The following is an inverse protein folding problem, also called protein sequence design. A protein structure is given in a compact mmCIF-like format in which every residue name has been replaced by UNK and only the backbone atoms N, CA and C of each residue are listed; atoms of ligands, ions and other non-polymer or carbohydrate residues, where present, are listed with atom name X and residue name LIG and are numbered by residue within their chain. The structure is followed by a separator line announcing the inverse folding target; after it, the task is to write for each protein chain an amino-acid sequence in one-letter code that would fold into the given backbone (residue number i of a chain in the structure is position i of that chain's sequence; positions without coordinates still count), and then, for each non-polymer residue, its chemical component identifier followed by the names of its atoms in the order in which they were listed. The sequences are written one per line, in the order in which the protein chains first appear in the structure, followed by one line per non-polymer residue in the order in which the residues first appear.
data_IF_780109812371
#
_entry.id   IF_780109812371
#
_cell.length_a   1.000
_cell.length_b   1.000
_cell.length_c   1.000
_cell.angle_alpha   90.00
_cell.angle_beta   90.00
_cell.angle_gamma   90.00
#
_symmetry.space_group_name_H-M   'P 1'
#
loop_
_entity.id
_entity.type
_entity.pdbx_description
1 polymer ?
#
# COMPACT_ATOMS: atom_id res chain seq x y z
N UNK A 1 -40.36 -9.90 32.24
CA UNK A 1 -39.73 -10.15 31.06
C UNK A 1 -38.80 -11.01 31.21
N UNK A 2 -38.82 -11.84 30.85
CA UNK A 2 -38.22 -13.39 30.54
C UNK A 2 -36.81 -13.13 29.74
N UNK A 3 -35.61 -12.58 30.50
CA UNK A 3 -34.29 -12.42 29.60
C UNK A 3 -33.63 -13.60 28.28
N UNK A 4 -33.83 -13.41 27.60
CA UNK A 4 -33.29 -14.70 26.33
C UNK A 4 -31.34 -14.40 26.27
N UNK A 5 -30.87 -14.45 27.69
CA UNK A 5 -30.01 -14.46 27.76
C UNK A 5 -28.80 -15.19 26.44
N UNK A 6 -29.29 -16.46 26.74
CA UNK A 6 -28.63 -17.42 25.82
C UNK A 6 -28.85 -16.99 24.13
N UNK A 7 -29.80 -16.46 23.47
CA UNK A 7 -29.66 -15.81 22.44
C UNK A 7 -29.38 -14.25 22.57
N UNK A 8 -29.40 -13.85 23.21
CA UNK A 8 -28.10 -12.74 23.40
C UNK A 8 -26.60 -13.24 23.01
N UNK A 9 -26.65 -13.74 24.08
CA UNK A 9 -24.88 -14.16 23.31
C UNK A 9 -24.58 -15.02 22.37
N UNK A 10 -25.35 -15.91 21.86
CA UNK A 10 -25.00 -16.34 20.09
C UNK A 10 -25.02 -15.15 19.37
N UNK A 11 -25.95 -14.31 19.32
CA UNK A 11 -26.15 -13.38 18.57
C UNK A 11 -24.72 -12.41 18.54
N UNK A 12 -24.75 -12.08 20.26
CA UNK A 12 -22.88 -10.92 19.94
C UNK A 12 -22.24 -11.98 19.60
N UNK A 13 -21.90 -13.37 19.92
CA UNK A 13 -20.62 -14.58 19.08
C UNK A 13 -21.02 -14.61 17.57
N UNK A 14 -21.82 -14.86 17.12
CA UNK A 14 -22.17 -14.67 15.51
C UNK A 14 -21.32 -13.42 15.18
N UNK A 15 -21.81 -12.05 15.84
CA UNK A 15 -21.66 -11.08 15.04
C UNK A 15 -20.17 -10.93 15.26
N UNK A 16 -19.30 -11.27 16.34
CA UNK A 16 -17.72 -11.37 16.54
C UNK A 16 -17.27 -12.21 15.42
N UNK A 17 -18.03 -13.40 15.04
CA UNK A 17 -16.97 -14.14 14.52
C UNK A 17 -17.56 -13.60 12.39
N UNK A 18 -17.97 -13.00 12.30
CA UNK A 18 -18.69 -12.03 11.42
C UNK A 18 -17.35 -11.04 11.01
N UNK A 19 -17.32 -10.22 12.00
CA UNK A 19 -15.99 -9.20 12.52
C UNK A 19 -15.13 -9.71 12.20
N UNK A 20 -14.75 -11.06 12.69
CA UNK A 20 -13.06 -11.40 12.04
C UNK A 20 -13.17 -12.27 10.26
N UNK A 21 -14.24 -12.79 10.67
CA UNK A 21 -14.12 -13.29 9.06
C UNK A 21 -14.49 -11.62 7.64
N UNK A 22 -14.23 -10.67 8.23
CA UNK A 22 -14.81 -9.92 7.13
C UNK A 22 -13.37 -8.94 7.43
N UNK A 23 -12.27 -8.91 8.48
CA UNK A 23 -10.64 -8.35 8.17
C UNK A 23 -10.27 -9.56 7.01
N UNK A 24 -10.54 -10.64 7.87
CA UNK A 24 -9.35 -11.86 6.92
C UNK A 24 -9.86 -11.92 5.25
N UNK A 25 -11.47 -11.79 5.11
CA UNK A 25 -11.49 -11.92 3.49
C UNK A 25 -11.04 -10.02 3.04
N UNK A 26 -11.61 -9.42 3.87
CA UNK A 26 -10.96 -8.06 3.29
C UNK A 26 -9.28 -7.99 2.67
N UNK A 27 -8.60 -8.70 4.27
CA UNK A 27 -7.25 -8.73 3.76
C UNK A 27 -6.26 -9.37 2.75
N UNK A 28 -7.19 -10.39 2.34
CA UNK A 28 -6.87 -11.81 2.00
C UNK A 28 -7.52 -10.83 0.08
N UNK A 29 -8.24 -10.05 -0.08
CA UNK A 29 -8.58 -9.83 -1.27
C UNK A 29 -7.60 -8.67 -1.41
N UNK A 30 -6.95 -7.90 -0.87
CA UNK A 30 -6.00 -7.18 -0.89
C UNK A 30 -4.82 -7.67 -1.22
N UNK A 31 -4.40 -8.90 -0.85
CA UNK A 31 -3.25 -9.43 -1.34
C UNK A 31 -3.66 -10.00 -2.89
N UNK A 32 -4.76 -10.45 -3.20
CA UNK A 32 -5.03 -11.33 -4.22
C UNK A 32 -5.34 -10.06 -5.45
N UNK A 33 -5.43 -9.13 -5.31
CA UNK A 33 -4.89 -8.05 -6.07
C UNK A 33 -4.11 -7.48 -6.09
N UNK A 34 -3.01 -7.79 -5.12
CA UNK A 34 -1.72 -6.95 -5.15
C UNK A 34 -0.76 -7.20 -6.56
N UNK A 35 -0.28 -8.11 -6.63
CA UNK A 35 0.29 -8.35 -8.44
C UNK A 35 -0.68 -8.02 -9.66
N UNK A 36 -1.75 -8.80 -9.81
CA UNK A 36 -2.70 -8.35 -10.73
C UNK A 36 -2.55 -6.68 -11.29
N UNK A 37 -2.60 -5.68 -10.06
CA UNK A 37 -2.23 -3.86 -9.87
C UNK A 37 -1.48 -4.02 -10.60
N UNK A 38 -0.17 -4.47 -10.21
CA UNK A 38 1.46 -4.44 -10.96
C UNK A 38 1.61 -4.38 -12.29
N UNK A 39 0.14 -4.96 -12.79
CA UNK A 39 0.62 -5.61 -14.40
C UNK A 39 -0.60 -4.44 -14.95
N UNK A 40 -1.68 -3.54 -14.43
CA UNK A 40 -2.65 -3.18 -14.50
C UNK A 40 -2.53 -2.04 -15.77
N UNK A 41 -1.27 -1.82 -16.06
CA UNK A 41 -0.57 -0.06 -16.86
C UNK A 41 -0.01 -0.84 -18.30
N UNK A 42 0.10 -0.16 -19.49
CA UNK A 42 0.73 -0.71 -20.33
C UNK A 42 1.64 1.33 -20.46
N UNK A 43 2.75 1.41 -21.09
CA UNK A 43 3.68 2.07 -21.19
C UNK A 43 3.67 2.76 -22.65
N UNK A 44 3.88 4.10 -22.87
CA UNK A 44 4.31 4.73 -23.88
C UNK A 44 5.32 6.14 -23.76
N UNK A 45 5.90 5.85 -24.69
CA UNK A 45 7.52 7.07 -24.60
C UNK A 45 7.02 8.14 -25.74
N UNK A 46 7.45 9.30 -25.27
CA UNK A 46 7.81 10.48 -26.21
C UNK A 46 8.45 11.03 -25.67
N UNK A 47 9.67 11.37 -26.42
CA UNK A 47 10.65 12.27 -26.48
C UNK A 47 10.56 13.21 -27.10
N UNK A 48 11.20 14.60 -27.24
CA UNK A 48 11.49 15.89 -27.77
C UNK A 48 12.88 16.39 -28.55
N UNK A 49 13.13 17.08 -29.11
CA UNK A 49 14.33 17.34 -29.18
C UNK A 49 14.92 18.03 -28.54
N UNK A 50 16.35 17.59 -28.50
CA UNK A 50 17.30 17.52 -27.52
C UNK A 50 17.73 19.08 -26.98
N UNK A 51 17.98 19.75 -25.83
CA UNK A 51 17.83 21.31 -26.07
C UNK A 51 19.62 21.25 -25.28
N UNK A 52 20.64 21.96 -26.01
CA UNK A 52 21.62 22.32 -25.09
C UNK A 52 21.40 22.96 -23.37
N UNK A 53 22.46 22.32 -22.84
CA UNK A 53 22.43 23.03 -21.40
C UNK A 53 23.66 24.37 -21.28
N UNK A 54 24.14 24.14 -21.90
CA UNK A 54 25.64 24.65 -22.20
C UNK A 54 25.64 25.86 -23.18
N UNK A 55 26.77 26.62 -23.46
CA UNK A 55 27.04 27.49 -24.24
C UNK A 55 28.36 26.25 -25.82
N UNK A 56 28.81 25.23 -24.96
CA UNK A 56 30.14 24.66 -25.98
C UNK A 56 29.29 23.48 -26.52
N UNK A 57 27.67 23.58 -26.01
CA UNK A 57 26.97 21.83 -27.13
C UNK A 57 27.48 20.48 -26.42
N UNK A 58 28.39 20.64 -24.99
CA UNK A 58 28.44 19.14 -24.98
C UNK A 58 27.52 18.55 -23.64
N UNK A 59 26.96 19.20 -22.93
CA UNK A 59 25.61 18.71 -22.15
C UNK A 59 24.25 19.51 -22.89
N UNK A 60 23.53 18.47 -22.63
CA UNK A 60 22.08 18.11 -23.31
C UNK A 60 20.95 17.96 -22.32
N UNK A 61 19.60 18.22 -22.79
CA UNK A 61 18.97 17.36 -21.96
C UNK A 61 18.00 17.54 -22.82
N UNK A 62 16.85 15.72 -22.95
CA UNK A 62 16.25 15.24 -23.61
C UNK A 62 15.27 15.33 -23.34
N UNK A 63 14.07 16.00 -23.31
CA UNK A 63 12.85 16.13 -22.88
C UNK A 63 11.71 14.44 -23.04
N UNK A 64 11.28 14.09 -21.77
CA UNK A 64 10.58 12.48 -22.11
C UNK A 64 9.24 12.78 -21.42
N UNK A 65 8.29 12.12 -21.58
CA UNK A 65 7.23 11.43 -21.68
C UNK A 65 7.18 10.21 -21.55
N UNK A 66 6.59 9.59 -20.23
CA UNK A 66 5.80 8.49 -20.20
C UNK A 66 4.24 8.47 -20.18
N UNK A 67 3.35 7.96 -20.70
CA UNK A 67 2.15 7.89 -19.93
C UNK A 67 1.12 6.87 -19.95
N UNK A 68 1.03 6.24 -18.49
CA UNK A 68 0.79 5.12 -18.11
C UNK A 68 -1.00 4.85 -18.79
N UNK A 69 -1.50 3.81 -19.20
CA UNK A 69 -2.83 3.76 -19.82
C UNK A 69 -2.91 2.66 -19.16
N UNK A 70 -3.98 1.89 -18.75
CA UNK A 70 -4.65 1.26 -17.67
C UNK A 70 -5.03 0.06 -18.91
N UNK A 71 -4.83 -0.99 -18.55
CA UNK A 71 -5.33 -2.32 -19.67
C UNK A 71 -6.54 -3.11 -18.49
N UNK A 72 -6.64 -4.33 -19.41
CA UNK A 72 -7.94 -5.09 -18.57
C UNK A 72 -7.78 -5.44 -17.47
N UNK A 73 -6.70 -5.64 -16.66
CA UNK A 73 -6.57 -5.96 -15.85
C UNK A 73 -7.11 -5.44 -14.36
N UNK A 74 -7.10 -3.90 -15.05
CA UNK A 74 -7.77 -2.97 -13.86
C UNK A 74 -8.97 -3.23 -13.76
N UNK A 75 -9.97 -3.36 -14.78
CA UNK A 75 -11.53 -3.68 -14.28
C UNK A 75 -11.54 -5.19 -14.15
N UNK A 76 -10.48 -6.29 -13.87
CA UNK A 76 -10.38 -7.66 -13.10
C UNK A 76 -10.72 -6.93 -11.43
N UNK A 77 -9.66 -6.10 -11.45
CA UNK A 77 -9.39 -5.51 -10.18
C UNK A 77 -10.50 -4.85 -9.37
N UNK A 78 -11.08 -4.43 -9.97
CA UNK A 78 -12.24 -3.54 -9.95
C UNK A 78 -13.17 -4.27 -9.69
N UNK A 79 -13.70 -5.37 -10.44
CA UNK A 79 -14.88 -5.86 -10.23
C UNK A 79 -14.82 -7.12 -9.07
N UNK A 80 -13.66 -7.23 -8.75
CA UNK A 80 -12.92 -8.23 -7.85
C UNK A 80 -13.12 -7.68 -6.37
N UNK A 81 -12.65 -6.42 -6.75
CA UNK A 81 -12.90 -5.46 -5.24
C UNK A 81 -14.30 -5.59 -4.61
N UNK A 82 -15.35 -4.59 -5.96
CA UNK A 82 -16.48 -4.76 -5.31
C UNK A 82 -17.47 -5.86 -5.42
N UNK A 83 -17.42 -7.11 -6.07
CA UNK A 83 -18.01 -8.47 -5.67
C UNK A 83 -17.99 -8.48 -4.35
N UNK A 84 -16.39 -8.66 -3.72
CA UNK A 84 -15.66 -9.13 -2.75
C UNK A 84 -16.34 -8.53 -1.00
N UNK A 85 -16.74 -6.58 -1.24
CA UNK A 85 -17.24 -6.13 -0.63
C UNK A 85 -19.04 -6.00 -0.67
N UNK A 86 -19.46 -6.56 -1.60
CA UNK A 86 -20.75 -6.64 -1.88
C UNK A 86 -21.31 -7.81 -0.82
N UNK A 87 -20.54 -8.93 -1.28
CA UNK A 87 -20.48 -10.09 0.01
C UNK A 87 -20.49 -9.90 1.01
N UNK A 88 -19.96 -8.90 1.86
CA UNK A 88 -19.28 -8.32 3.32
C UNK A 88 -20.20 -7.41 3.33
N UNK A 89 -20.82 -6.53 2.60
CA UNK A 89 -21.40 -5.70 2.99
C UNK A 89 -22.47 -6.11 4.06
N UNK A 90 -22.76 -5.49 5.03
CA UNK A 90 -23.91 -5.20 5.90
C UNK A 90 -25.42 -4.82 4.69
N UNK A 91 -26.26 -4.90 4.88
CA UNK A 91 -27.72 -4.88 4.12
C UNK A 91 -28.07 -3.75 5.50
N UNK A 92 -29.28 -3.00 4.95
CA UNK A 92 -30.02 -1.80 5.38
C UNK A 92 -30.27 -2.25 6.59
N UNK A 93 -30.95 -2.85 7.00
CA UNK A 93 -31.65 -3.71 8.11
C UNK A 93 -30.35 -4.05 9.33
N UNK A 94 -29.30 -4.58 8.88
CA UNK A 94 -28.19 -4.89 9.71
C UNK A 94 -27.55 -3.86 10.50
N UNK A 95 -26.94 -2.63 8.77
CA UNK A 95 -26.94 -1.32 9.43
C UNK A 95 -27.71 -0.84 10.96
N UNK A 96 -29.15 -0.73 10.71
CA UNK A 96 -29.62 -0.24 11.65
C UNK A 96 -29.87 -1.01 12.75
N UNK A 97 -29.67 -2.42 13.11
CA UNK A 97 -29.53 -3.03 14.19
C UNK A 97 -27.77 -3.15 14.72
N UNK A 98 -26.73 -2.81 14.09
CA UNK A 98 -25.69 -2.42 14.65
C UNK A 98 -25.66 -0.85 14.96
N UNK A 99 -26.52 -0.15 14.37
CA UNK A 99 -26.36 1.57 15.59
C UNK A 99 -27.06 1.17 16.27
N UNK A 100 -28.41 0.75 16.67
CA UNK A 100 -29.27 0.18 17.83
C UNK A 100 -28.37 -0.19 19.31
N UNK A 101 -27.36 -1.27 18.82
CA UNK A 101 -25.90 -1.76 19.53
C UNK A 101 -24.93 -0.91 20.03
N UNK A 102 -25.29 0.44 19.54
CA UNK A 102 -23.70 1.27 20.01
C UNK A 102 -22.39 0.77 19.14
N UNK A 103 -22.90 0.19 18.11
CA UNK A 103 -21.68 -0.44 16.96
C UNK A 103 -21.58 0.64 15.86
N UNK A 104 -20.10 1.46 15.61
CA UNK A 104 -19.72 1.85 14.71
C UNK A 104 -20.00 0.92 13.29
N UNK A 105 -20.09 1.92 12.28
CA UNK A 105 -20.80 1.08 10.75
C UNK A 105 -19.94 1.72 9.69
N UNK A 106 -18.61 1.54 9.26
CA UNK A 106 -17.69 1.61 8.40
C UNK A 106 -17.87 1.69 6.87
N UNK A 107 -18.54 3.11 6.14
CA UNK A 107 -18.52 3.21 4.90
C UNK A 107 -17.62 2.78 3.53
N UNK A 108 -17.91 2.57 2.74
CA UNK A 108 -16.53 2.44 1.60
C UNK A 108 -17.43 2.49 0.20
N UNK A 109 -16.92 3.75 -0.15
CA UNK A 109 -17.91 4.13 -1.54
C UNK A 109 -17.06 3.60 -2.61
N UNK A 110 -17.15 3.00 -3.90
CA UNK A 110 -16.71 2.50 -5.11
C UNK A 110 -17.19 2.99 -6.56
N UNK A 111 -16.71 4.08 -6.69
CA UNK A 111 -16.69 4.34 -8.14
C UNK A 111 -16.24 3.98 -9.05
N UNK A 112 -17.04 3.17 -9.93
CA UNK A 112 -15.84 2.85 -11.26
C UNK A 112 -16.90 2.60 -12.18
N UNK A 113 -17.09 2.33 -13.63
CA UNK A 113 -17.91 2.77 -14.63
C UNK A 113 -19.29 3.87 -14.47
N UNK A 114 -18.85 4.91 -14.23
CA UNK A 114 -19.73 5.92 -13.29
C UNK A 114 -20.70 5.17 -12.84
N UNK A 115 -20.90 4.74 -11.79
CA UNK A 115 -21.43 3.80 -10.88
C UNK A 115 -20.63 3.94 -9.34
N UNK A 116 -21.58 4.62 -8.54
CA UNK A 116 -21.21 5.10 -7.51
C UNK A 116 -21.95 3.69 -6.09
N UNK A 117 -21.14 3.08 -5.71
CA UNK A 117 -21.65 2.13 -4.92
C UNK A 117 -21.73 1.89 -3.20
N UNK A 118 -22.38 2.26 -1.87
CA UNK A 118 -21.45 2.33 -0.81
C UNK A 118 -21.88 0.56 -0.38
N UNK A 119 -20.60 0.25 0.43
CA UNK A 119 -20.99 -0.79 1.15
C UNK A 119 -20.34 -0.85 2.40
N UNK A 120 -21.58 -1.27 3.69
CA UNK A 120 -21.16 -1.13 4.59
C UNK A 120 -20.37 -1.79 5.27
N UNK A 121 -18.88 -1.83 5.99
CA UNK A 121 -17.84 -2.92 6.87
C UNK A 121 -18.50 -2.40 8.21
N UNK A 122 -17.83 -3.84 9.03
CA UNK A 122 -18.11 -3.45 10.42
C UNK A 122 -16.85 -3.38 11.61
N UNK A 123 -15.53 -3.15 10.69
CA UNK A 123 -14.51 -3.07 11.57
C UNK A 123 -13.30 -1.90 10.43
N UNK A 124 -13.24 -1.04 11.77
CA UNK A 124 -12.00 0.27 11.14
C UNK A 124 -10.64 -0.62 10.92
N UNK A 125 -10.48 -2.16 11.02
CA UNK A 125 -9.37 -2.68 10.47
C UNK A 125 -9.62 -3.07 8.48
N UNK A 126 -10.83 -3.01 8.72
CA UNK A 126 -11.07 -3.01 7.04
C UNK A 126 -10.54 -2.27 6.23
N UNK A 127 -11.00 -1.38 6.91
CA UNK A 127 -10.71 0.36 6.68
C UNK A 127 -9.39 0.67 6.27
N UNK A 128 -8.47 -0.12 7.76
CA UNK A 128 -6.90 0.23 6.87
C UNK A 128 -6.53 -0.52 5.77
N UNK A 129 -7.04 -2.05 6.03
CA UNK A 129 -6.56 -2.61 5.00
C UNK A 129 -6.67 -2.09 3.24
N UNK A 130 -8.25 -1.46 3.31
CA UNK A 130 -8.77 -1.14 1.65
C UNK A 130 -7.38 0.37 1.85
N UNK A 131 -7.59 1.24 2.78
CA UNK A 131 -6.70 2.20 2.16
C UNK A 131 -5.01 1.80 2.45
N UNK A 132 -4.50 0.71 2.56
CA UNK A 132 -3.41 0.11 2.44
C UNK A 132 -2.88 0.16 0.83
N UNK A 133 -4.06 -0.53 0.04
CA UNK A 133 -3.91 -0.65 -1.28
C UNK A 133 -4.22 0.44 -1.66
N UNK A 134 -5.00 1.37 -1.58
CA UNK A 134 -5.28 2.77 -2.18
C UNK A 134 -3.61 3.45 -2.17
N UNK A 135 -2.93 3.68 -1.31
CA UNK A 135 -1.70 4.42 -0.87
C UNK A 135 -0.59 3.79 -2.00
N UNK A 136 -0.79 2.49 -2.56
CA UNK A 136 -0.12 1.93 -3.51
C UNK A 136 -0.03 2.02 -5.03
N UNK A 137 -1.09 3.23 -4.93
CA UNK A 137 -1.42 3.86 -6.52
C UNK A 137 -0.20 4.06 -7.30
N UNK A 138 0.51 5.00 -6.48
CA UNK A 138 2.07 5.61 -7.18
C UNK A 138 2.83 4.56 -7.54
N UNK A 139 2.88 3.30 -6.66
CA UNK A 139 3.77 2.73 -7.13
C UNK A 139 3.47 1.62 -8.28
N UNK A 140 2.09 1.24 -8.16
CA UNK A 140 1.73 0.15 -9.46
C UNK A 140 1.68 1.11 -10.62
N UNK A 141 1.17 2.44 -10.84
CA UNK A 141 1.37 3.31 -12.20
C UNK A 141 2.89 3.00 -12.67
N UNK A 142 3.91 3.35 -11.75
CA UNK A 142 5.10 3.94 -12.11
C UNK A 142 5.63 2.34 -11.94
N UNK A 143 5.86 1.21 -12.40
CA UNK A 143 6.08 0.46 -12.93
C UNK A 143 6.84 -0.24 -14.11
N UNK A 144 7.84 0.74 -14.67
CA UNK A 144 8.09 0.55 -16.10
C UNK A 144 9.90 1.31 -16.05
N UNK A 145 10.64 0.90 -16.67
CA UNK A 145 11.79 1.54 -17.17
C UNK A 145 12.01 1.95 -18.69
N UNK A 146 13.09 3.09 -18.44
CA UNK A 146 13.34 3.16 -19.92
C UNK A 146 14.55 3.43 -20.44
N UNK A 147 14.58 2.53 -21.63
CA UNK A 147 16.10 2.13 -22.61
C UNK A 147 16.35 2.79 -23.55
N UNK A 148 17.23 3.76 -23.39
CA UNK A 148 18.02 4.56 -24.53
C UNK A 148 18.60 3.92 -25.19
N UNK A 149 18.68 2.40 -25.41
CA UNK A 149 19.72 1.80 -25.95
C UNK A 149 21.27 1.76 -25.77
N UNK A 150 21.43 2.92 -24.89
CA UNK A 150 22.70 2.46 -24.09
C UNK A 150 22.71 1.74 -22.68
N UNK A 151 21.79 2.23 -21.83
CA UNK A 151 21.61 2.43 -20.72
C UNK A 151 20.03 2.20 -20.20
N UNK A 152 19.79 1.92 -19.21
CA UNK A 152 18.44 1.77 -18.70
C UNK A 152 18.13 2.87 -17.58
N UNK A 153 17.32 3.39 -17.04
CA UNK A 153 16.71 3.83 -16.19
C UNK A 153 15.20 4.21 -15.88
N UNK A 154 14.98 3.75 -14.11
CA UNK A 154 13.78 4.75 -13.70
C UNK A 154 13.24 5.87 -13.91
N UNK A 155 12.02 6.24 -14.30
CA UNK A 155 11.06 7.50 -14.81
C UNK A 155 12.16 8.25 -13.61
N UNK A 156 12.61 9.62 -13.25
CA UNK A 156 13.28 9.76 -12.46
C UNK A 156 12.79 11.16 -11.45
N UNK A 157 11.35 11.50 -11.97
CA UNK A 157 10.84 12.69 -11.05
C UNK A 157 9.07 12.30 -10.83
N UNK A 158 8.74 13.17 -9.95
CA UNK A 158 7.06 13.66 -10.00
C UNK A 158 6.23 13.09 -11.47
N UNK A 159 5.07 12.13 -10.54
CA UNK A 159 3.83 12.13 -11.93
C UNK A 159 3.01 12.97 -11.71
N UNK A 160 2.31 12.78 -12.34
CA UNK A 160 0.59 13.37 -12.22
C UNK A 160 -0.18 12.41 -12.23
N UNK A 161 -0.90 11.68 -11.30
CA UNK A 161 -1.70 10.70 -11.41
C UNK A 161 -3.04 11.21 -11.35
N UNK A 162 -4.15 10.61 -12.28
CA UNK A 162 -5.00 11.01 -12.84
C UNK A 162 -6.28 10.07 -12.01
N UNK A 163 -7.49 10.74 -11.88
CA UNK A 163 -8.62 9.96 -11.15
C UNK A 163 -8.41 9.20 -9.60
N UNK A 164 -6.97 9.30 -9.02
CA UNK A 164 -6.97 9.16 -8.04
C UNK A 164 -6.76 10.32 -6.79
N UNK A 165 -7.70 10.46 -5.86
CA UNK A 165 -8.21 11.61 -4.80
C UNK A 165 -7.80 10.45 -3.58
N UNK A 166 -6.67 10.30 -3.47
CA UNK A 166 -6.42 10.01 -1.60
C UNK A 166 -6.54 11.32 -0.62
N UNK A 167 -7.91 11.64 -0.53
CA UNK A 167 -8.78 12.44 0.62
C UNK A 167 -8.44 11.76 1.82
N UNK A 168 -7.84 12.71 2.89
CA UNK A 168 -7.71 12.24 4.23
C UNK A 168 -9.21 11.96 5.01
N UNK A 169 -9.70 11.76 4.61
CA UNK A 169 -11.48 11.69 4.79
C UNK A 169 -11.61 10.28 6.22
N UNK A 170 -12.62 10.57 6.99
CA UNK A 170 -12.92 9.83 7.87
C UNK A 170 -13.76 8.79 6.92
N UNK A 171 -14.65 8.72 5.68
CA UNK A 171 -14.67 7.74 5.08
C UNK A 171 -13.44 7.65 3.82
N UNK A 172 -13.99 6.01 3.58
CA UNK A 172 -12.82 5.74 2.41
C UNK A 172 -13.89 5.76 0.73
N UNK A 173 -13.60 6.58 0.18
CA UNK A 173 -13.58 6.82 -0.98
C UNK A 173 -12.82 6.26 -2.05
N UNK A 174 -13.02 5.02 -3.16
CA UNK A 174 -12.24 4.82 -4.04
C UNK A 174 -12.94 4.76 -5.58
N UNK A 175 -11.98 5.57 -6.37
CA UNK A 175 -12.18 5.35 -7.72
C UNK A 175 -11.42 4.46 -8.36
N UNK A 176 -12.25 3.51 -8.83
CA UNK A 176 -11.10 2.93 -10.07
C UNK A 176 -11.56 3.44 -11.31
N UNK A 177 -10.49 3.49 -12.35
CA UNK A 177 -10.51 3.45 -13.71
C UNK A 177 -10.45 2.56 -14.70
N UNK A 178 -11.43 2.97 -15.24
CA UNK A 178 -11.19 1.45 -16.41
C UNK A 178 -10.32 1.38 -17.27
N UNK A 179 -10.51 0.31 -18.17
CA UNK A 179 -9.71 -0.21 -19.40
C UNK A 179 -9.67 0.86 -20.56
N UNK A 180 -8.11 1.23 -21.18
CA UNK A 180 -8.06 2.59 -21.79
C UNK A 180 -7.83 3.84 -20.90
N UNK A 181 -8.49 3.85 -20.03
CA UNK A 181 -8.25 5.10 -19.67
C UNK A 181 -6.76 5.61 -18.75
N UNK A 182 -6.37 6.59 -19.22
CA UNK A 182 -4.99 7.17 -18.82
C UNK A 182 -5.02 7.33 -17.11
N UNK A 183 -4.02 6.81 -16.58
CA UNK A 183 -4.03 6.65 -15.29
C UNK A 183 -2.93 7.24 -14.50
N UNK A 184 -1.42 8.00 -15.48
CA UNK A 184 -0.51 8.52 -14.81
C UNK A 184 -0.19 9.36 -16.00
N UNK A 185 0.57 10.39 -16.14
CA UNK A 185 1.73 10.88 -16.80
C UNK A 185 2.96 11.04 -16.19
N UNK A 186 4.25 11.00 -16.62
CA UNK A 186 5.44 11.17 -15.96
C UNK A 186 6.60 11.88 -16.81
N UNK A 187 7.03 13.06 -16.57
CA UNK A 187 8.34 13.65 -17.51
C UNK A 187 9.02 14.09 -16.90
N UNK A 188 9.94 14.07 -17.28
CA UNK A 188 11.74 14.19 -17.05
C UNK A 188 12.51 14.96 -17.87
N UNK A 189 13.32 15.26 -17.62
CA UNK A 189 14.66 15.78 -18.61
C UNK A 189 15.88 14.34 -18.60
N UNK A 190 15.95 13.59 -19.34
CA UNK A 190 17.20 12.75 -19.75
C UNK A 190 18.13 13.79 -19.48
N UNK A 191 19.30 13.97 -19.11
CA UNK A 191 20.82 14.79 -19.49
C UNK A 191 21.80 13.42 -19.96
N UNK A 192 22.54 13.79 -21.05
CA UNK A 192 23.02 13.56 -22.05
C UNK A 192 24.54 14.71 -22.25
N UNK A 193 25.64 13.69 -22.27
CA UNK A 193 26.59 14.67 -23.11
C UNK A 193 26.14 14.42 -24.73
N UNK A 194 27.31 15.03 -25.97
CA UNK A 194 27.26 14.94 -27.02
C UNK A 194 27.25 13.34 -26.97
N UNK A 195 28.85 13.15 -26.76
CA UNK A 195 28.92 11.73 -27.56
C UNK A 195 27.96 10.78 -26.59
N UNK A 196 27.41 10.79 -25.96
CA UNK A 196 26.16 9.82 -25.49
C UNK A 196 24.83 9.64 -26.34
N UNK A 197 24.51 10.81 -26.72
CA UNK A 197 23.60 11.53 -27.48
C UNK A 197 23.79 10.30 -29.08
N UNK A 198 25.50 10.34 -29.38
CA UNK A 198 25.60 9.47 -30.84
C UNK A 198 25.76 8.49 -30.36
N UNK A 199 25.58 7.71 -29.15
CA UNK A 199 25.48 6.30 -28.86
C UNK A 199 24.14 6.13 -28.85
N UNK A 200 23.14 6.64 -29.04
CA UNK A 200 21.87 5.93 -28.21
C UNK A 200 20.77 5.94 -29.78
N UNK A 201 20.38 4.46 -29.86
CA UNK A 201 20.12 4.22 -31.05
C UNK A 201 18.22 4.61 -30.72
N UNK A 202 17.59 5.38 -29.88
CA UNK A 202 16.25 5.89 -29.59
C UNK A 202 15.48 4.82 -28.05
N UNK A 203 14.62 5.69 -27.71
CA UNK A 203 14.33 5.53 -26.34
C UNK A 203 12.72 4.59 -26.48
N UNK A 204 13.26 2.98 -25.60
CA UNK A 204 11.73 2.35 -25.51
C UNK A 204 11.18 2.35 -24.06
N UNK A 205 10.41 2.25 -23.88
CA UNK A 205 9.69 1.97 -22.17
C UNK A 205 9.25 0.25 -22.10
N UNK A 206 9.71 -0.52 -21.16
CA UNK A 206 9.05 -1.62 -20.59
C UNK A 206 8.78 -1.39 -19.26
N UNK A 207 7.23 -2.40 -19.19
CA UNK A 207 6.85 -2.58 -17.73
C UNK A 207 7.70 -3.33 -17.23
N UNK A 208 8.23 -3.34 -15.83
CA UNK A 208 8.44 -3.77 -14.66
C UNK A 208 8.36 -5.67 -14.78
N UNK A 209 6.81 -5.61 -14.47
CA UNK A 209 5.91 -6.87 -14.11
C UNK A 209 5.96 -6.85 -12.63
N UNK A 210 5.44 -7.80 -11.93
CA UNK A 210 5.56 -7.75 -10.64
C UNK A 210 6.59 -8.06 -9.96
N UNK A 211 7.13 -7.10 -9.18
CA UNK A 211 8.33 -6.69 -8.38
C UNK A 211 7.88 -7.00 -6.97
N UNK A 212 6.73 -7.02 -6.48
CA UNK A 212 6.06 -7.43 -5.06
C UNK A 212 5.36 -8.25 -4.85
N UNK A 213 5.70 -9.34 -3.77
CA UNK A 213 4.91 -10.56 -3.63
C UNK A 213 4.00 -10.12 -2.46
N UNK A 214 2.89 -10.61 -2.50
CA UNK A 214 2.36 -10.81 -1.13
C UNK A 214 1.97 -12.43 -0.84
N UNK A 215 2.27 -12.81 0.30
CA UNK A 215 2.50 -14.20 0.42
C UNK A 215 2.11 -14.40 2.23
N UNK A 216 1.83 -15.28 2.64
CA UNK A 216 1.78 -15.93 3.88
C UNK A 216 1.30 -14.50 5.25
N UNK A 217 0.48 -13.67 4.26
CA UNK A 217 -0.65 -12.89 5.27
C UNK A 217 -0.28 -11.46 4.55
N UNK A 218 1.47 -11.27 4.21
CA UNK A 218 1.41 -9.79 4.28
C UNK A 218 2.33 -9.77 2.84
N UNK A 219 3.11 -8.18 2.79
CA UNK A 219 4.22 -8.04 1.45
C UNK A 219 5.13 -8.74 1.78
N UNK A 220 5.73 -9.85 1.08
CA UNK A 220 7.00 -10.46 1.10
C UNK A 220 8.10 -9.15 1.00
N UNK A 221 9.19 -8.83 2.45
CA UNK A 221 9.90 -8.25 2.64
C UNK A 221 11.39 -9.00 1.70
N UNK A 222 11.78 -10.17 2.16
CA UNK A 222 12.56 -10.85 0.94
C UNK A 222 12.41 -12.79 1.41
N UNK A 223 12.84 -13.05 0.77
CA UNK A 223 12.51 -14.41 0.73
C UNK A 223 13.81 -14.88 -0.08
N UNK A 224 14.36 -16.45 0.81
CA UNK A 224 15.47 -16.79 0.44
C UNK A 224 15.74 -18.56 0.99
N UNK A 225 15.57 -19.08 -0.04
CA UNK A 225 15.18 -20.97 0.36
C UNK A 225 14.28 -21.26 1.25
N UNK A 226 12.92 -20.61 1.18
CA UNK A 226 11.73 -21.32 1.63
C UNK A 226 11.40 -20.70 2.79
N UNK A 227 12.60 -19.76 3.07
CA UNK A 227 12.57 -18.69 4.40
C UNK A 227 12.13 -16.80 4.37
N UNK A 228 11.70 -16.77 4.97
CA UNK A 228 11.34 -15.23 4.35
C UNK A 228 10.42 -14.07 5.75
N UNK A 229 11.01 -12.58 5.57
CA UNK A 229 9.82 -11.67 6.14
C UNK A 229 8.91 -11.14 5.60
N UNK A 230 7.79 -11.49 6.29
CA UNK A 230 6.67 -10.30 5.69
C UNK A 230 6.40 -9.20 6.56
N UNK A 231 5.77 -8.32 5.75
CA UNK A 231 5.24 -6.78 6.61
C UNK A 231 3.67 -6.91 6.67
N UNK A 232 2.81 -6.57 7.75
CA UNK A 232 1.46 -6.35 7.74
C UNK A 232 1.20 -5.37 6.86
N UNK A 233 -0.68 -5.62 6.46
CA UNK A 233 -1.10 -4.69 5.37
C UNK A 233 -1.04 -2.93 5.71
N UNK A 234 -1.39 -2.97 7.06
CA UNK A 234 -1.47 -1.35 7.86
C UNK A 234 -1.17 -1.74 9.28
N UNK A 235 -0.57 -0.19 10.08
CA UNK A 235 -0.15 -0.11 10.99
C UNK A 235 -1.44 -0.58 11.93
N UNK A 236 -0.81 -0.94 13.03
CA UNK A 236 -1.93 -1.99 14.10
C UNK A 236 -1.94 -0.66 14.64
N UNK A 237 -1.56 0.53 15.24
CA UNK A 237 -2.13 1.48 15.82
C UNK A 237 -0.81 2.24 15.91
N UNK A 238 -0.84 3.17 17.46
CA UNK A 238 -0.25 3.99 17.93
C UNK A 238 -0.18 3.54 19.29
N UNK A 239 1.19 3.71 19.46
CA UNK A 239 1.54 2.95 21.43
C UNK A 239 2.41 3.01 21.79
N UNK A 240 2.69 3.10 23.17
CA UNK A 240 3.68 3.20 24.12
C UNK A 240 4.76 1.65 23.49
N UNK A 241 5.84 1.63 23.65
CA UNK A 241 6.59 0.29 23.59
C UNK A 241 5.74 -0.69 24.13
N UNK A 242 5.63 -1.16 25.42
CA UNK A 242 5.05 -2.54 26.20
C UNK A 242 3.56 -2.88 25.26
N UNK A 243 2.75 -1.71 25.02
CA UNK A 243 1.77 -2.12 24.48
C UNK A 243 1.97 -2.40 22.96
N UNK A 244 3.24 -2.00 22.43
CA UNK A 244 3.79 -1.82 20.88
C UNK A 244 3.81 -3.85 20.46
N UNK A 245 4.24 -4.13 21.80
CA UNK A 245 4.77 -5.52 21.56
C UNK A 245 3.17 -6.41 21.72
N UNK A 246 2.38 -6.03 22.66
CA UNK A 246 1.08 -6.72 23.56
C UNK A 246 0.42 -6.57 22.08
N UNK A 247 0.08 -5.63 21.26
CA UNK A 247 -1.02 -5.40 20.42
C UNK A 247 -0.15 -6.09 18.84
N UNK A 248 0.85 -6.40 18.91
CA UNK A 248 1.69 -7.60 17.67
C UNK A 248 1.22 -8.83 18.16
N UNK A 249 1.52 -9.07 19.32
CA UNK A 249 1.38 -10.32 20.09
C UNK A 249 -0.36 -10.99 19.96
N UNK A 250 -0.94 -10.15 19.89
CA UNK A 250 -2.32 -10.46 19.78
C UNK A 250 -3.04 -10.36 18.64
N UNK A 251 -2.11 -10.08 17.70
CA UNK A 251 -2.68 -9.56 16.14
C UNK A 251 -3.10 -10.57 15.49
N UNK A 252 -4.57 -10.81 14.96
CA UNK A 252 -4.85 -12.13 13.94
C UNK A 252 -5.08 -11.25 12.89
N UNK A 253 -4.14 -11.63 11.71
CA UNK A 253 -4.27 -10.75 10.61
C UNK A 253 -4.00 -11.86 9.34
N UNK A 254 -5.04 -11.99 8.17
CA UNK A 254 -4.82 -12.72 7.31
C UNK A 254 -5.05 -14.82 7.62
N UNK A 255 -5.30 -14.64 8.61
CA UNK A 255 -5.14 -15.89 9.50
C UNK A 255 -4.21 -16.31 10.57
N UNK A 256 -3.12 -15.02 10.16
CA UNK A 256 -2.09 -15.43 10.82
C UNK A 256 -1.82 -14.86 12.65
N UNK A 257 -1.14 -15.34 13.82
CA UNK A 257 -1.40 -15.01 14.56
C UNK A 257 -0.04 -14.63 15.33
N UNK A 258 1.32 -14.87 14.76
CA UNK A 258 2.67 -15.10 14.72
C UNK A 258 3.23 -13.86 14.77
N UNK A 259 2.52 -12.51 14.55
CA UNK A 259 2.84 -11.43 14.13
C UNK A 259 3.91 -10.86 15.13
N UNK A 260 4.39 -9.85 14.79
CA UNK A 260 6.05 -9.46 16.57
C UNK A 260 6.03 -7.65 15.56
N UNK A 261 6.50 -7.32 16.70
CA UNK A 261 6.88 -6.03 16.42
C UNK A 261 8.60 -6.41 15.63
N UNK A 262 8.53 -5.74 14.69
CA UNK A 262 10.22 -5.79 13.95
C UNK A 262 11.23 -5.35 14.85
N UNK A 263 12.26 -5.97 14.51
CA UNK A 263 13.55 -5.24 14.90
C UNK A 263 13.96 -4.15 14.47
N UNK A 264 15.07 -3.52 14.63
CA UNK A 264 15.71 -2.60 14.75
C UNK A 264 16.37 -2.40 13.06
N UNK A 265 16.85 -3.45 12.79
CA UNK A 265 17.65 -4.04 11.41
C UNK A 265 16.66 -4.30 10.36
N UNK A 266 15.57 -5.29 10.82
CA UNK A 266 14.78 -5.77 10.00
C UNK A 266 13.69 -4.13 9.34
N UNK A 267 13.14 -3.24 10.53
CA UNK A 267 12.65 -2.27 10.19
C UNK A 267 13.60 -1.16 9.43
N UNK A 268 14.66 -0.92 9.32
CA UNK A 268 15.70 -0.27 8.61
C UNK A 268 15.90 -1.10 6.89
N UNK A 269 15.63 -2.74 7.37
CA UNK A 269 15.85 -3.37 6.00
C UNK A 269 14.41 -3.11 5.01
N UNK A 270 13.10 -3.43 5.97
CA UNK A 270 11.81 -2.64 5.28
C UNK A 270 11.71 -1.42 4.60
N UNK A 271 12.62 -0.66 5.31
CA UNK A 271 12.29 1.38 4.96
C UNK A 271 13.49 1.62 4.10
N UNK A 272 14.59 0.28 3.48
CA UNK A 272 15.18 0.64 2.69
C UNK A 272 14.48 0.15 1.08
N UNK A 273 14.43 -1.32 1.61
CA UNK A 273 13.93 -1.96 0.42
C UNK A 273 12.79 -1.87 -0.12
N UNK A 274 11.46 -1.78 0.90
CA UNK A 274 10.28 -1.91 0.22
C UNK A 274 9.84 -0.29 -0.27
N UNK A 275 10.65 0.87 0.37
CA UNK A 275 10.48 1.78 -0.10
C UNK A 275 11.21 2.92 -1.19
N UNK A 276 12.01 1.85 -1.65
CA UNK A 276 12.72 2.35 -2.98
C UNK A 276 12.27 1.87 -4.20
N UNK A 277 11.13 0.57 -4.00
CA UNK A 277 10.31 0.01 -4.52
C UNK A 277 9.45 1.07 -4.91
N UNK A 278 9.27 1.68 -4.32
CA UNK A 278 8.12 2.94 -3.97
C UNK A 278 6.82 2.35 -3.48
N UNK A 279 6.21 1.58 -2.91
CA UNK A 279 5.09 0.39 -1.98
C UNK A 279 5.57 1.28 -0.67
N UNK A 280 4.05 1.57 -0.56
CA UNK A 280 4.02 2.63 0.78
C UNK A 280 3.05 1.34 2.00
N UNK A 281 2.78 0.71 0.96
CA UNK A 281 1.87 -0.38 2.23
C UNK A 281 1.22 0.43 3.24
N UNK A 282 0.28 1.24 3.09
CA UNK A 282 -0.53 2.21 4.19
C UNK A 282 0.31 3.24 5.27
N UNK A 283 1.93 2.95 4.80
CA UNK A 283 2.80 3.60 5.88
C UNK A 283 3.09 4.93 6.08
N UNK A 284 2.89 5.18 7.11
CA UNK A 284 2.57 6.79 7.30
C UNK A 284 4.34 7.66 7.45
N UNK A 285 4.75 9.01 7.12
CA UNK A 285 5.71 9.61 7.63
C UNK A 285 6.26 9.85 8.71
N UNK A 286 6.33 8.96 9.31
CA UNK A 286 6.65 9.47 11.26
C UNK A 286 7.56 8.39 11.90
N UNK A 287 7.24 8.51 13.17
CA UNK A 287 8.14 7.42 14.21
C UNK A 287 7.34 5.93 13.99
N UNK A 288 7.94 4.96 13.83
CA UNK A 288 7.67 3.42 14.14
C UNK A 288 8.82 2.87 15.31
N UNK A 289 7.80 1.86 16.02
CA UNK A 289 8.74 1.22 17.24
C UNK A 289 9.38 0.03 16.38
N UNK A 290 10.31 -0.10 17.12
CA UNK A 290 11.43 -1.62 17.05
C UNK A 290 11.20 -2.34 18.32
N UNK A 291 11.46 -3.86 18.29
CA UNK A 291 11.63 -4.67 19.33
C UNK A 291 13.08 -4.59 19.77
N UNK A 292 13.92 -3.47 19.38
CA UNK A 292 15.25 -3.55 20.26
C UNK A 292 15.22 -2.72 21.06
N UNK A 293 15.46 -3.06 21.89
CA UNK A 293 15.94 -1.65 23.25
C UNK A 293 16.97 -0.86 23.12
N UNK A 294 17.04 -0.10 23.80
CA UNK A 294 18.72 0.78 23.83
C UNK A 294 18.67 0.97 25.47
N UNK A 295 19.48 0.48 26.28
CA UNK A 295 19.81 0.38 27.65
C UNK A 295 18.62 0.96 28.54
N UNK A 296 18.51 0.23 29.76
CA UNK A 296 17.75 0.52 30.23
C UNK A 296 16.49 0.58 29.69
N UNK A 297 15.83 2.09 30.44
CA UNK A 297 14.32 2.51 29.67
C UNK A 297 13.87 2.62 28.60
N UNK A 298 14.35 2.57 27.78
CA UNK A 298 14.44 2.71 26.32
C UNK A 298 14.50 1.80 24.94
N UNK A 299 13.59 2.03 23.98
CA UNK A 299 13.62 1.32 23.05
C UNK A 299 13.72 2.13 21.78
N UNK A 300 14.38 1.77 20.59
CA UNK A 300 14.92 2.05 19.24
C UNK A 300 13.36 2.09 19.03
N UNK A 301 13.32 3.43 17.85
CA UNK A 301 12.31 3.72 16.88
C UNK A 301 13.04 4.00 15.48
N UNK A 302 12.28 3.92 14.30
CA UNK A 302 13.30 4.59 13.40
C UNK A 302 12.04 5.61 12.88
N UNK A 303 12.12 6.63 12.05
CA UNK A 303 11.79 8.18 11.46
C UNK A 303 11.72 7.86 9.90
N UNK A 304 10.99 8.07 9.69
CA UNK A 304 10.20 7.12 8.26
C UNK A 304 10.42 8.81 6.91
N UNK A 305 10.49 9.73 7.67
CA UNK A 305 10.76 10.59 6.86
C UNK A 305 11.65 10.72 5.57
N UNK A 306 12.22 11.86 4.97
CA UNK A 306 13.31 12.49 4.42
C UNK A 306 14.79 11.93 4.63
N UNK A 307 14.90 12.13 6.44
CA UNK A 307 16.18 11.76 6.68
C UNK A 307 16.44 10.15 7.02
N UNK A 308 15.31 9.58 7.18
CA UNK A 308 15.63 7.98 7.35
C UNK A 308 16.61 8.07 8.81
N UNK A 309 16.32 8.29 10.08
CA UNK A 309 17.08 7.82 10.74
C UNK A 309 16.52 6.67 11.95
N UNK A 310 17.44 6.13 13.00
CA UNK A 310 17.06 5.16 13.66
C UNK A 310 17.73 6.43 14.80
N UNK A 311 16.63 6.20 15.87
CA UNK A 311 17.02 6.90 17.56
C UNK A 311 16.23 6.26 18.41
N UNK A 312 16.37 6.72 19.68
CA UNK A 312 15.99 6.13 20.62
C UNK A 312 14.88 6.64 21.85
N UNK A 313 13.81 6.36 22.56
CA UNK A 313 12.75 6.93 23.05
C UNK A 313 12.39 5.75 24.62
N UNK A 314 12.13 6.72 25.40
CA UNK A 314 11.78 6.39 26.65
C UNK A 314 10.39 5.47 26.61
N UNK A 315 10.64 3.97 26.59
CA UNK A 315 9.42 2.81 26.24
C UNK A 315 8.51 3.45 27.16
N UNK A 316 7.66 3.78 27.84
CA UNK A 316 6.87 4.33 28.77
C UNK A 316 6.00 5.47 28.26
N UNK A 317 6.93 6.53 28.09
CA UNK A 317 6.17 8.08 27.15
C UNK A 317 6.36 8.26 25.89
N UNK A 318 6.82 7.95 25.06
CA UNK A 318 6.80 7.70 23.89
C UNK A 318 5.81 6.51 23.29
N UNK A 319 4.95 7.74 22.09
CA UNK A 319 3.94 6.55 21.62
C UNK A 319 4.10 6.74 20.15
N UNK A 320 4.55 5.59 19.47
CA UNK A 320 5.02 6.14 18.38
C UNK A 320 4.14 4.50 16.96
N UNK A 321 4.25 4.72 15.89
CA UNK A 321 3.02 3.57 15.22
C UNK A 321 3.83 2.18 15.21
N UNK A 322 3.06 0.89 15.06
CA UNK A 322 3.43 0.26 14.77
C UNK A 322 3.32 -0.92 13.49
N UNK A 323 4.18 -1.62 12.88
CA UNK A 323 3.97 -2.13 11.78
C UNK A 323 4.35 -3.79 11.76
N UNK A 324 3.87 -4.65 12.05
CA UNK A 324 3.81 -5.93 12.35
C UNK A 324 4.82 -6.42 11.34
N UNK A 325 5.24 -7.40 11.64
CA UNK A 325 6.38 -8.40 10.67
C UNK A 325 5.88 -9.55 11.21
N UNK A 326 6.36 -10.93 10.50
CA UNK A 326 6.06 -12.02 10.65
C UNK A 326 6.75 -13.11 10.29
N UNK A 327 7.82 -13.97 10.32
CA UNK A 327 8.53 -14.78 10.03
C UNK A 327 8.20 -16.38 8.78
N UNK A 328 8.17 -16.44 8.03
CA UNK A 328 7.57 -18.02 7.06
C UNK A 328 8.92 -18.94 7.13
#
# INVERSE_FOLDING_TARGET
IEVKGGMFALNIKQQLLNEQGEIKAVAEMIGLLHEPMQISFDYVIKSSDPKSLDTESKNWEIPLLVTATCNKNIDFCANYFKKTLAALSLSPSEVETYKSLNKQVFPVEVMYQNQTLTYNLRKQSSISAIKSLMSNWAFYTRLFTVQSGMDESFGNRRGSLFGFDNSYSSSVSINFPTNGQQAATFSWNDKRTLAQIEQMTGYSVKPRGVVSNFKNGGYVVYEKDGHGLVMGLFDVGKFNWTDAKTACDELVLNGYTDWRLPSKEELEFIFNNVYELGLKAGVLRTYYWSSTENYGYNAWYLVTDSHKESDYSYKYHGTFYVRAVRDF
#
